data_IF_567936319593
#
_entry.id   IF_567936319593
#
_cell.length_a   1.000
_cell.length_b   1.000
_cell.length_c   1.000
_cell.angle_alpha   90.00
_cell.angle_beta   90.00
_cell.angle_gamma   90.00
#
_symmetry.space_group_name_H-M   'P 1'
#
loop_
_entity.id
_entity.type
_entity.pdbx_description
1 polymer ?
#
# COMPACT_ATOMS: atom_id res chain seq x y z
N UNK A 1 -10.28 -5.23 12.67
CA UNK A 1 -8.76 -5.20 12.16
C UNK A 1 -8.15 -4.07 11.59
N UNK A 2 -6.87 -3.85 11.80
CA UNK A 2 -5.91 -2.29 11.03
C UNK A 2 -4.92 -3.15 9.65
N UNK A 3 -5.41 -1.54 9.00
CA UNK A 3 -4.57 -2.21 7.67
C UNK A 3 -3.80 -1.33 7.46
N UNK A 4 -3.14 -1.28 6.43
CA UNK A 4 -1.94 -0.52 5.55
C UNK A 4 -1.62 -0.58 4.24
N UNK A 5 -1.45 0.24 3.60
CA UNK A 5 -0.91 -0.27 1.94
C UNK A 5 0.98 -0.47 2.03
N UNK A 6 1.65 -1.20 1.85
CA UNK A 6 2.92 -1.69 1.29
C UNK A 6 3.29 -1.88 -0.03
N UNK A 7 4.25 -2.68 -0.37
CA UNK A 7 5.00 -2.98 -1.23
C UNK A 7 4.73 -4.33 -1.58
N UNK A 8 4.88 -5.45 -2.06
CA UNK A 8 5.43 -6.78 -2.09
C UNK A 8 6.73 -7.06 -2.46
N UNK A 9 6.79 -8.23 -2.70
CA UNK A 9 8.80 -9.03 -3.12
C UNK A 9 8.27 -8.76 -4.98
N UNK A 10 7.60 -8.54 -5.44
CA UNK A 10 7.65 -8.09 -6.71
C UNK A 10 7.09 -6.86 -6.89
N UNK A 11 7.30 -5.73 -6.08
CA UNK A 11 7.06 -4.49 -6.05
C UNK A 11 6.06 -3.98 -6.41
N UNK A 12 4.55 -4.54 -6.42
CA UNK A 12 3.11 -4.21 -6.47
C UNK A 12 2.73 -3.16 -5.49
N UNK A 13 2.08 -2.56 -5.48
CA UNK A 13 1.55 -1.71 -4.12
C UNK A 13 -0.03 -2.59 -3.70
N UNK A 14 0.55 -3.31 -2.13
CA UNK A 14 0.03 -4.33 -1.65
C UNK A 14 -0.80 -3.82 -0.43
N UNK A 15 -2.34 -4.41 -0.52
CA UNK A 15 -3.15 -4.07 0.90
C UNK A 15 -2.68 -5.45 2.01
N UNK A 16 -2.21 -4.77 3.22
CA UNK A 16 -1.98 -5.83 4.06
C UNK A 16 -3.12 -5.24 5.08
N UNK A 17 -3.31 -7.02 5.89
CA UNK A 17 -4.13 -6.79 7.21
C UNK A 17 -3.21 -7.07 8.51
N UNK A 18 -3.18 -6.13 9.46
CA UNK A 18 -2.28 -6.35 10.47
C UNK A 18 -1.50 -4.90 10.97
N UNK A 19 -0.61 -4.85 11.48
CA UNK A 19 0.33 -3.98 11.97
C UNK A 19 1.60 -3.94 10.95
N UNK A 20 2.55 -3.14 10.83
CA UNK A 20 3.45 -3.13 10.07
C UNK A 20 4.76 -3.25 10.66
N UNK A 21 5.19 -4.33 11.33
CA UNK A 21 6.14 -5.09 11.62
C UNK A 21 6.28 -6.47 11.70
N UNK A 22 8.01 -6.63 11.86
CA UNK A 22 8.31 -8.01 11.60
C UNK A 22 8.65 -8.17 13.21
N UNK A 23 8.71 -9.68 13.31
CA UNK A 23 8.82 -10.04 14.78
C UNK A 23 10.24 -10.55 14.55
N UNK A 24 11.29 -10.89 15.42
CA UNK A 24 12.31 -12.16 15.65
C UNK A 24 12.03 -13.07 14.83
N UNK A 25 13.34 -14.11 14.13
CA UNK A 25 12.40 -15.22 13.18
C UNK A 25 11.83 -15.22 11.93
N UNK A 26 11.52 -13.64 11.59
CA UNK A 26 11.09 -13.57 10.28
C UNK A 26 9.38 -13.42 10.61
N UNK A 27 8.43 -13.82 11.29
CA UNK A 27 7.27 -13.76 11.63
C UNK A 27 6.94 -12.02 11.32
N UNK A 28 5.88 -12.03 10.72
CA UNK A 28 5.03 -10.98 10.24
C UNK A 28 3.58 -10.78 11.06
N UNK A 29 3.61 -9.51 11.69
CA UNK A 29 2.51 -9.22 12.23
C UNK A 29 1.08 -9.02 11.15
N UNK A 30 1.22 -8.75 10.01
CA UNK A 30 0.48 -8.79 8.78
C UNK A 30 0.07 -9.75 7.70
N UNK A 31 -0.66 -9.64 6.95
CA UNK A 31 -0.59 -10.56 5.47
C UNK A 31 -1.57 -9.93 4.57
N UNK A 32 -0.74 -10.22 3.48
CA UNK A 32 -1.56 -9.33 2.23
C UNK A 32 -2.63 -9.73 2.16
N UNK A 33 -3.67 -8.84 1.88
CA UNK A 33 -5.10 -9.03 1.84
C UNK A 33 -5.63 -8.48 0.15
N UNK A 34 -4.94 -7.70 -0.53
CA UNK A 34 -4.99 -7.54 -1.97
C UNK A 34 -4.22 -7.14 -3.04
N UNK A 35 -3.62 -7.89 -3.90
CA UNK A 35 -2.02 -6.98 -4.88
C UNK A 35 -2.83 -6.17 -6.04
N UNK A 36 -2.20 -5.37 -5.97
CA UNK A 36 -2.93 -4.30 -7.28
C UNK A 36 -2.15 -4.33 -8.32
N UNK A 37 -2.71 -3.83 -9.47
CA UNK A 37 -1.75 -3.96 -11.08
C UNK A 37 -0.53 -2.71 -10.69
N UNK A 38 -0.44 -1.87 -9.81
CA UNK A 38 0.56 -0.65 -9.79
C UNK A 38 1.67 -0.94 -9.37
N UNK A 39 2.81 -1.62 -10.43
CA UNK A 39 4.06 -0.88 -9.11
C UNK A 39 4.55 0.11 -8.98
N UNK A 40 5.31 0.33 -8.00
CA UNK A 40 5.64 0.91 -7.29
C UNK A 40 6.67 1.86 -7.72
N UNK A 41 7.53 0.99 -8.61
CA UNK A 41 8.12 2.28 -8.96
C UNK A 41 7.53 3.14 -10.09
N UNK A 42 7.12 3.02 -10.70
CA UNK A 42 6.03 3.09 -11.73
C UNK A 42 5.62 5.19 -11.11
N UNK A 43 5.58 5.31 -9.71
CA UNK A 43 5.00 6.79 -9.18
C UNK A 43 6.14 7.22 -8.71
N UNK A 44 5.37 8.56 -8.93
CA UNK A 44 6.31 9.96 -8.79
C UNK A 44 6.86 9.58 -7.05
N UNK A 45 8.20 9.89 -6.46
CA UNK A 45 8.95 9.67 -5.61
C UNK A 45 8.30 10.08 -4.18
N UNK A 46 7.39 11.27 -4.61
CA UNK A 46 7.43 11.88 -3.28
C UNK A 46 5.44 11.39 -3.05
N UNK A 47 5.29 10.37 -4.03
CA UNK A 47 4.08 9.46 -4.12
C UNK A 47 4.39 8.23 -3.17
N UNK A 48 5.13 7.95 -4.07
CA UNK A 48 5.73 6.40 -2.94
C UNK A 48 5.94 6.29 -1.85
N UNK A 49 6.56 7.46 -1.20
CA UNK A 49 6.74 7.97 0.60
C UNK A 49 5.57 8.00 1.25
N UNK A 50 4.39 8.68 0.44
CA UNK A 50 2.97 8.93 1.42
C UNK A 50 2.32 7.66 1.06
N UNK A 51 2.48 6.82 0.13
CA UNK A 51 1.67 5.69 -0.08
C UNK A 51 2.11 4.59 0.82
N UNK A 52 3.18 4.56 0.95
CA UNK A 52 3.85 3.17 1.76
C UNK A 52 4.54 3.77 3.10
N UNK A 53 4.20 4.60 3.83
CA UNK A 53 4.36 5.02 4.81
C UNK A 53 3.79 4.34 6.14
N UNK A 54 3.48 3.27 5.70
CA UNK A 54 2.65 1.97 7.10
C UNK A 54 2.08 2.80 7.87
N UNK A 55 1.13 4.05 7.28
CA UNK A 55 0.03 4.77 8.23
C UNK A 55 -1.15 3.41 8.31
N UNK A 56 -1.90 3.46 9.51
CA UNK A 56 -2.48 2.32 10.05
C UNK A 56 -4.01 3.03 9.60
N UNK A 57 -4.80 2.54 8.46
CA UNK A 57 -5.64 2.61 8.16
C UNK A 57 -7.06 1.79 8.06
N UNK A 58 -8.22 2.35 8.34
CA UNK A 58 -9.55 1.25 8.00
C UNK A 58 -9.43 0.55 6.86
N UNK A 59 -10.15 -0.62 6.77
CA UNK A 59 -9.91 -1.71 5.56
C UNK A 59 -10.56 -0.42 4.28
N UNK A 60 -11.60 0.11 4.17
CA UNK A 60 -12.72 1.11 3.48
C UNK A 60 -11.13 2.26 3.36
N UNK A 61 -10.54 2.61 4.11
CA UNK A 61 -9.36 4.06 3.75
C UNK A 61 -8.75 3.09 2.29
N UNK A 62 -8.22 2.12 3.03
CA UNK A 62 -7.28 1.53 2.09
C UNK A 62 -7.40 0.97 1.08
N UNK A 63 -8.48 0.11 1.29
CA UNK A 63 -9.53 -0.18 -0.41
C UNK A 63 -9.82 1.29 -1.55
N UNK A 64 -9.93 1.87 -1.03
CA UNK A 64 -10.49 3.31 -1.55
C UNK A 64 -8.53 4.27 -2.15
N UNK A 65 -8.12 4.12 -1.36
CA UNK A 65 -6.29 4.22 -1.71
C UNK A 65 -5.85 3.53 -2.90
N UNK A 66 -5.91 2.52 -3.14
CA UNK A 66 -5.76 1.64 -3.74
C UNK A 66 -7.12 1.55 -4.72
N UNK A 67 -7.89 2.38 -5.15
CA UNK A 67 -9.01 1.99 -6.09
C UNK A 67 -8.26 3.31 -6.99
N UNK A 68 -8.27 4.17 -6.47
CA UNK A 68 -7.96 5.94 -6.99
C UNK A 68 -6.74 6.09 -6.82
N UNK A 69 -5.82 4.70 -6.65
CA UNK A 69 -4.34 4.33 -7.58
C UNK A 69 -4.62 3.82 -8.51
N UNK A 70 -5.34 2.68 -8.77
CA UNK A 70 -5.83 2.08 -10.18
C UNK A 70 -6.32 3.08 -11.14
N UNK A 71 -7.20 3.69 -10.77
CA UNK A 71 -7.72 4.86 -11.92
C UNK A 71 -6.98 5.89 -11.73
N UNK A 72 -5.36 5.98 -11.93
CA UNK A 72 -4.62 7.07 -12.00
C UNK A 72 -5.01 8.09 -11.01
N UNK A 73 -5.72 8.14 -10.31
CA UNK A 73 -6.06 9.62 -9.73
C UNK A 73 -5.31 10.37 -9.00
N UNK A 74 -4.81 9.19 -8.13
CA UNK A 74 -3.32 9.61 -7.15
C UNK A 74 -2.34 9.44 -8.39
N UNK A 75 -2.64 9.73 -9.71
CA UNK A 75 -1.27 9.98 -10.74
C UNK A 75 -1.44 11.52 -11.44
N UNK A 76 -3.05 12.34 -11.34
CA UNK A 76 -2.81 13.20 -11.96
C UNK A 76 -3.19 14.64 -10.88
N UNK A 77 -2.00 15.32 -10.75
CA UNK A 77 -1.87 16.52 -10.82
C UNK A 77 -1.95 17.03 -12.07
N UNK A 78 -2.95 18.15 -11.79
CA UNK A 78 -3.47 19.01 -12.97
C UNK A 78 -2.83 19.77 -13.19
N UNK A 79 -1.98 20.23 -14.20
CA UNK A 79 -1.10 21.18 -14.71
C UNK A 79 -1.17 22.63 -14.38
#
# INVERSE_FOLDING_TARGET
>A
AVYFVGTDDEGFVTMYRGLPYELPAGLDLYSPTYVSAVRVDTLPAARRKRLIDHTLRSHDDAADLLRELERGRIGRVAS
#
